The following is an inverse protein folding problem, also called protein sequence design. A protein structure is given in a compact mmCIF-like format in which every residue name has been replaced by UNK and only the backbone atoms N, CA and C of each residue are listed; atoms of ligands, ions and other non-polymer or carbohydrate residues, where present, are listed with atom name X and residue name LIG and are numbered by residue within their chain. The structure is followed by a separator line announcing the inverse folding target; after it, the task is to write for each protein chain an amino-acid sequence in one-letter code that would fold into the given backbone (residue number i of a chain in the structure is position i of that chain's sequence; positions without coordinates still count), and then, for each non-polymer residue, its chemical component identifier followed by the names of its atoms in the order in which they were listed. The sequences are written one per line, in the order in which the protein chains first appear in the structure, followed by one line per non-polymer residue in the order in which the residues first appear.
data_IF_735250054315
#
_entry.id   IF_735250054315
#
_cell.length_a   1.000
_cell.length_b   1.000
_cell.length_c   1.000
_cell.angle_alpha   90.00
_cell.angle_beta   90.00
_cell.angle_gamma   90.00
#
_symmetry.space_group_name_H-M   'P 1'
#
loop_
_entity.id
_entity.type
_entity.pdbx_description
1 polymer ?
#
# COMPACT_ATOMS: atom_id res chain seq x y z
N UNK A 1 -0.81 -17.18 -1.24
CA UNK A 1 0.28 -16.07 -1.33
C UNK A 1 0.94 -16.44 -2.83
N UNK A 2 1.10 -14.81 -3.30
CA UNK A 2 1.84 -14.88 -4.43
C UNK A 2 3.23 -14.42 -4.92
N UNK A 3 4.07 -15.20 -5.11
CA UNK A 3 5.32 -14.85 -4.70
C UNK A 3 6.19 -15.05 -3.54
N UNK A 4 7.76 -14.86 -3.22
CA UNK A 4 7.87 -14.48 -2.23
C UNK A 4 8.11 -13.32 -1.38
N UNK A 5 7.74 -13.54 -0.26
CA UNK A 5 7.76 -11.68 0.70
C UNK A 5 9.32 -11.19 0.09
N UNK A 6 9.30 -9.89 0.20
CA UNK A 6 10.47 -9.31 0.01
C UNK A 6 10.73 -8.94 1.81
N UNK A 7 12.29 -8.69 1.76
CA UNK A 7 12.74 -8.36 2.99
C UNK A 7 11.92 -7.44 3.82
N UNK A 8 11.65 -7.34 5.30
CA UNK A 8 11.30 -6.57 5.83
C UNK A 8 11.71 -5.22 5.60
N UNK A 9 12.39 -4.65 5.77
CA UNK A 9 13.87 -3.70 5.52
C UNK A 9 13.26 -3.00 4.07
N UNK A 10 12.79 -4.07 3.20
CA UNK A 10 12.37 -3.24 1.94
C UNK A 10 11.00 -3.00 2.04
N UNK A 11 10.04 -3.70 2.59
CA UNK A 11 9.25 -3.30 2.90
C UNK A 11 8.72 -1.57 3.08
N UNK A 12 9.70 -1.68 4.51
CA UNK A 12 9.76 -0.68 5.25
C UNK A 12 10.17 0.56 4.48
N UNK A 13 11.31 0.54 3.56
CA UNK A 13 11.53 1.65 2.98
C UNK A 13 10.11 1.88 1.95
N UNK A 14 9.11 1.28 1.13
CA UNK A 14 8.00 1.42 0.43
C UNK A 14 7.17 2.10 1.67
N UNK A 15 7.29 1.94 2.61
CA UNK A 15 6.47 2.49 3.77
C UNK A 15 6.40 4.11 3.79
N UNK A 16 7.21 3.93 4.04
CA UNK A 16 8.21 5.78 4.50
C UNK A 16 8.42 6.47 3.17
N UNK A 17 8.31 5.66 1.93
CA UNK A 17 7.98 6.81 0.67
C UNK A 17 7.04 7.00 0.76
N UNK A 18 5.69 6.09 1.04
CA UNK A 18 4.31 6.64 0.55
C UNK A 18 3.69 7.40 1.57
N UNK A 19 4.33 7.51 2.70
CA UNK A 19 4.60 8.50 4.30
C UNK A 19 4.64 9.69 3.64
N UNK A 20 5.70 9.38 2.83
CA UNK A 20 6.42 11.40 2.09
C UNK A 20 5.80 11.67 1.21
N UNK A 21 4.72 10.87 0.30
CA UNK A 21 4.07 11.53 -0.56
C UNK A 21 2.57 12.07 -0.15
N UNK A 22 2.60 12.79 -0.70
CA UNK A 22 1.05 13.92 -0.66
C UNK A 22 0.46 13.31 -1.91
N UNK A 23 -0.60 12.31 -1.39
CA UNK A 23 -1.78 12.14 -2.08
C UNK A 23 -3.08 13.18 -2.46
N UNK A 24 -3.29 13.90 -1.55
CA UNK A 24 -4.48 14.60 -1.81
C UNK A 24 -3.81 16.05 -1.96
N UNK A 25 -4.09 16.72 -3.06
CA UNK A 25 -3.61 17.97 -3.61
C UNK A 25 -4.03 19.06 -3.16
N UNK A 26 -5.87 18.49 -2.95
CA UNK A 26 -6.59 19.84 -2.09
C UNK A 26 -6.95 20.13 -0.90
N UNK A 27 -6.23 18.98 -0.04
CA UNK A 27 -6.96 19.05 1.32
C UNK A 27 -5.36 19.20 2.40
N UNK A 28 -5.25 19.61 3.21
CA UNK A 28 -4.00 19.52 3.97
C UNK A 28 -3.45 18.11 5.05
N UNK A 29 -4.10 17.06 4.36
CA UNK A 29 -4.12 15.31 4.77
C UNK A 29 -2.86 15.40 4.89
N UNK A 30 -2.37 15.01 5.90
CA UNK A 30 -0.53 14.28 6.03
C UNK A 30 -0.83 13.33 6.55
N UNK A 31 -0.15 11.80 6.12
CA UNK A 31 0.02 10.77 6.96
C UNK A 31 0.85 10.36 7.48
N UNK A 32 1.10 10.33 9.05
CA UNK A 32 2.20 10.03 9.38
C UNK A 32 2.66 8.67 9.31
N UNK A 33 4.26 8.35 9.44
CA UNK A 33 4.78 7.64 8.81
C UNK A 33 4.22 5.99 9.59
N UNK A 34 4.35 6.52 11.03
CA UNK A 34 3.60 5.81 12.22
C UNK A 34 2.57 4.94 12.27
N UNK A 35 1.50 5.66 10.95
CA UNK A 35 0.32 5.49 11.03
C UNK A 35 0.23 4.32 9.50
N UNK A 36 0.77 4.56 8.40
CA UNK A 36 0.87 3.75 7.60
C UNK A 36 1.26 2.40 7.94
N UNK A 37 2.26 2.46 8.60
CA UNK A 37 3.56 0.99 9.24
C UNK A 37 2.36 0.42 10.15
N UNK A 38 1.52 1.10 11.44
CA UNK A 38 1.11 0.39 11.77
C UNK A 38 -0.20 -0.40 11.25
N UNK A 39 -0.76 0.54 10.09
CA UNK A 39 -1.68 0.02 9.11
C UNK A 39 -1.22 -1.36 8.47
N UNK A 40 -0.27 -1.35 8.02
CA UNK A 40 0.91 -2.56 7.28
C UNK A 40 0.99 -3.77 8.23
N UNK A 41 1.06 -3.14 9.36
CA UNK A 41 1.07 -4.23 10.46
C UNK A 41 0.12 -4.73 10.57
N UNK A 42 -0.97 -4.64 11.00
CA UNK A 42 -2.43 -4.75 11.23
C UNK A 42 -3.01 -5.62 9.88
N UNK A 43 -2.60 -4.98 9.12
CA UNK A 43 -3.27 -5.89 7.76
C UNK A 43 -2.92 -7.08 7.16
N UNK A 44 -1.72 -7.55 7.65
CA UNK A 44 -0.03 -8.36 6.97
C UNK A 44 0.45 -8.75 7.95
N UNK A 45 1.06 -8.01 9.01
CA UNK A 45 2.34 -7.96 9.35
C UNK A 45 3.35 -7.87 8.88
N UNK A 46 3.58 -7.06 7.81
CA UNK A 46 4.15 -6.65 6.83
C UNK A 46 4.40 -7.48 5.47
N UNK A 47 3.71 -8.97 5.64
CA UNK A 47 3.93 -9.87 4.31
C UNK A 47 3.23 -9.25 2.70
N UNK A 48 4.55 -8.87 2.21
CA UNK A 48 4.47 -8.59 0.84
C UNK A 48 3.73 -9.48 -0.29
N UNK A 49 3.57 -10.85 0.00
CA UNK A 49 3.17 -11.75 -0.74
C UNK A 49 2.23 -12.31 -0.50
N UNK A 50 1.48 -11.67 0.59
CA UNK A 50 0.10 -12.15 1.10
C UNK A 50 -0.85 -11.72 0.11
N UNK A 51 -1.78 -13.10 0.00
CA UNK A 51 -3.14 -12.93 -0.24
C UNK A 51 -4.47 -13.11 0.75
N UNK A 52 -5.02 -12.74 0.75
CA UNK A 52 -6.30 -12.99 2.04
C UNK A 52 -7.31 -13.93 1.25
N UNK A 53 -8.35 -14.18 2.34
CA UNK A 53 -9.26 -15.14 1.17
C UNK A 53 -10.09 -14.31 0.51
N UNK A 54 -10.35 -12.95 0.73
CA UNK A 54 -11.24 -12.13 -0.22
C UNK A 54 -10.20 -11.65 -1.84
N UNK A 55 -9.00 -12.14 -1.62
CA UNK A 55 -8.04 -11.72 -2.85
C UNK A 55 -7.55 -10.17 -2.57
N UNK A 56 -7.80 -9.98 -1.13
CA UNK A 56 -6.36 -8.69 -0.96
C UNK A 56 -5.41 -8.61 -0.79
N UNK A 57 -4.26 -8.14 -1.55
CA UNK A 57 -3.04 -8.45 -1.73
C UNK A 57 -1.90 -7.38 -1.00
N UNK A 58 -0.45 -7.97 -0.58
CA UNK A 58 0.28 -7.04 -0.11
C UNK A 58 0.11 -6.78 1.06
N UNK A 59 1.34 -5.87 1.37
CA UNK A 59 1.64 -5.65 3.06
C UNK A 59 0.32 -4.51 3.36
N UNK A 60 -0.43 -3.81 2.60
CA UNK A 60 -1.36 -3.14 3.09
C UNK A 60 -2.87 -3.50 2.61
N UNK A 61 -2.87 -5.14 2.05
CA UNK A 61 -3.99 -5.79 2.12
C UNK A 61 -5.00 -4.95 1.07
N UNK A 62 -5.06 -4.33 -0.05
CA UNK A 62 -5.50 -3.66 -1.36
C UNK A 62 -6.17 -4.57 -2.03
N UNK A 63 -7.07 -4.59 -2.33
CA UNK A 63 -8.12 -5.42 -3.02
C UNK A 63 -7.83 -4.73 -4.38
N UNK A 64 -8.10 -6.03 -5.69
CA UNK A 64 -7.66 -5.07 -6.72
C UNK A 64 -8.79 -4.50 -7.63
N UNK A 65 -10.16 -4.43 -7.30
CA UNK A 65 -11.33 -3.26 -7.69
C UNK A 65 -10.66 -2.39 -6.71
N UNK A 66 -10.49 -2.01 -5.83
CA UNK A 66 -10.09 -0.35 -5.20
C UNK A 66 -9.05 -0.23 -5.80
N UNK A 67 -7.87 -1.06 -6.41
CA UNK A 67 -6.76 -0.21 -6.78
C UNK A 67 -7.09 0.04 -8.10
N UNK A 68 -8.00 -0.87 -8.98
CA UNK A 68 -8.56 -0.03 -10.61
C UNK A 68 -9.58 1.29 -10.42
N UNK A 69 -10.07 1.02 -9.22
CA UNK A 69 -10.42 2.48 -9.30
C UNK A 69 -9.95 3.69 -8.41
N UNK A 70 -9.23 3.92 -8.05
CA UNK A 70 -8.09 4.54 -7.59
C UNK A 70 -7.44 5.09 -8.53
N UNK A 71 -7.16 3.93 -9.42
CA UNK A 71 -6.34 4.33 -10.73
C UNK A 71 -6.91 4.50 -11.90
N UNK A 72 -8.23 4.82 -12.18
CA UNK A 72 -9.31 5.39 -12.94
C UNK A 72 -9.27 6.91 -11.99
N UNK A 73 -9.39 6.47 -11.18
CA UNK A 73 -9.72 8.20 -10.41
C UNK A 73 -8.83 9.39 -10.58
N UNK A 74 -7.59 8.74 -9.94
CA UNK A 74 -6.31 9.47 -9.72
C UNK A 74 -5.29 9.30 -10.44
N UNK A 75 -4.19 9.88 -10.91
CA UNK A 75 -2.58 10.09 -11.30
C UNK A 75 -1.74 9.91 -9.93
N UNK A 76 -0.77 8.89 -10.42
CA UNK A 76 -0.06 8.20 -10.94
C UNK A 76 -1.39 6.48 -10.47
N UNK A 77 -0.88 6.07 -11.16
CA UNK A 77 -1.39 4.65 -11.54
C UNK A 77 -0.25 3.62 -10.63
N UNK A 78 -0.92 2.87 -9.92
CA UNK A 78 -0.07 2.02 -9.30
C UNK A 78 -0.21 0.52 -9.29
N UNK A 79 0.70 -0.57 -9.24
CA UNK A 79 0.95 -1.77 -9.37
C UNK A 79 0.76 -2.43 -8.34
N UNK A 80 -0.46 -3.02 -7.96
CA UNK A 80 -0.55 -3.86 -6.01
C UNK A 80 0.29 -4.60 -6.36
N UNK A 81 0.71 -5.24 -6.97
CA UNK A 81 1.82 -6.55 -7.11
C UNK A 81 3.41 -6.51 -6.83
N UNK A 82 3.44 -5.39 -6.70
CA UNK A 82 5.09 -4.37 -6.78
C UNK A 82 4.80 -4.41 -5.13
N UNK A 83 6.07 -4.36 -3.69
CA UNK A 83 5.92 -3.46 -3.03
C UNK A 83 5.93 -2.59 -2.58
N UNK A 84 6.48 -1.73 -3.57
CA UNK A 84 6.26 0.06 -3.57
C UNK A 84 5.03 -0.06 -4.53
N UNK A 85 4.13 -0.41 -5.10
CA UNK A 85 3.25 -0.03 -5.80
C UNK A 85 1.98 -0.43 -4.71
N UNK A 86 1.92 -1.49 -3.58
CA UNK A 86 1.37 -1.94 -2.99
C UNK A 86 0.75 -0.86 -1.58
N UNK A 87 2.56 -0.67 -1.00
CA UNK A 87 2.44 0.78 -0.30
C UNK A 87 1.41 1.98 -0.55
N UNK A 88 2.26 2.54 -1.69
CA UNK A 88 1.60 3.68 -2.39
C UNK A 88 0.29 3.47 -2.76
N UNK A 89 -0.11 2.47 -3.60
CA UNK A 89 -2.31 2.70 -3.87
C UNK A 89 -2.98 2.40 -1.74
N UNK A 90 -2.28 1.79 -0.99
CA UNK A 90 -3.16 1.36 0.42
C UNK A 90 -2.61 3.11 0.84
N UNK A 91 -1.82 3.86 0.72
CA UNK A 91 -1.58 4.99 1.51
C UNK A 91 -2.41 6.38 0.35
N UNK A 92 -2.58 5.53 -0.60
CA UNK A 92 -3.35 6.66 -1.44
C UNK A 92 -4.65 6.83 -1.11
N UNK A 93 -5.02 5.81 -0.60
CA UNK A 93 -6.99 5.18 -0.28
C UNK A 93 -7.39 5.64 0.96
N UNK A 94 -6.29 5.90 2.11
CA UNK A 94 -6.28 6.74 2.82
C UNK A 94 -6.38 8.54 2.83
#
# INVERSE_FOLDING_TARGET
MEGTNAPRAEVGVALDAAAAKRFWTVSQVSLPVNLIKAIAEQESGWQSAIVSCVGAVGAMQVLPSTSDWMNTKFDPDYDLRTVSGNAMQGSKFL
#
